data_IF_159632912401
#
_entry.id   IF_159632912401
#
_cell.length_a   1.000
_cell.length_b   1.000
_cell.length_c   1.000
_cell.angle_alpha   90.00
_cell.angle_beta   90.00
_cell.angle_gamma   90.00
#
_symmetry.space_group_name_H-M   'P 1'
#
loop_
_entity.id
_entity.type
_entity.pdbx_description
1 polymer ?
#
# COMPACT_ATOMS: atom_id res chain seq x y z
N UNK A 1 -39.03 8.74 11.08
CA UNK A 1 -38.43 9.08 10.32
C UNK A 1 -37.07 8.04 10.65
N UNK A 2 -36.45 7.56 10.00
CA UNK A 2 -35.71 6.32 9.73
C UNK A 2 -34.20 7.47 10.64
N UNK A 3 -33.87 6.56 11.80
CA UNK A 3 -32.70 7.52 12.10
C UNK A 3 -31.92 7.18 11.35
N UNK A 4 -31.13 7.45 10.51
CA UNK A 4 -30.29 7.58 9.74
C UNK A 4 -28.72 7.28 11.06
N UNK A 5 -28.27 5.96 10.74
CA UNK A 5 -26.84 5.90 11.54
C UNK A 5 -25.92 6.14 11.11
N UNK A 6 -25.26 7.80 11.53
CA UNK A 6 -23.97 8.20 10.77
C UNK A 6 -22.73 7.42 10.96
N UNK A 7 -22.72 7.05 11.76
CA UNK A 7 -21.61 5.97 12.06
C UNK A 7 -21.01 4.74 10.98
N UNK A 8 -22.43 4.11 10.98
CA UNK A 8 -22.86 3.42 9.34
C UNK A 8 -22.37 3.97 7.91
N UNK A 9 -22.64 5.00 8.06
CA UNK A 9 -22.40 6.19 6.78
C UNK A 9 -21.12 6.55 6.91
N UNK A 10 -20.42 6.58 7.85
CA UNK A 10 -19.25 7.01 7.86
C UNK A 10 -18.38 5.66 7.27
N UNK A 11 -18.87 4.94 7.83
CA UNK A 11 -18.17 2.99 7.80
C UNK A 11 -18.11 3.07 6.37
N UNK A 12 -19.06 3.52 5.97
CA UNK A 12 -19.71 2.78 4.35
C UNK A 12 -18.89 3.66 3.13
N UNK A 13 -18.48 4.93 3.99
CA UNK A 13 -18.00 5.91 2.66
C UNK A 13 -16.10 5.54 2.95
N UNK A 14 -15.86 5.19 4.18
CA UNK A 14 -14.95 5.04 4.68
C UNK A 14 -14.11 3.74 3.18
N UNK A 15 -15.19 2.48 4.03
CA UNK A 15 -14.67 1.63 3.08
C UNK A 15 -14.59 1.43 1.50
N UNK A 16 -15.59 2.46 0.83
CA UNK A 16 -15.69 3.16 -0.78
C UNK A 16 -14.72 3.72 -0.90
N UNK A 17 -14.09 4.77 0.08
CA UNK A 17 -12.73 5.47 -0.09
C UNK A 17 -11.66 4.65 -0.89
N UNK A 18 -11.34 2.96 0.16
CA UNK A 18 -10.29 2.49 -0.07
C UNK A 18 -10.18 1.62 -0.95
N UNK A 19 -10.88 1.31 -1.02
CA UNK A 19 -11.41 0.69 -2.50
C UNK A 19 -11.27 0.76 -3.84
N UNK A 20 -10.58 2.16 -3.68
CA UNK A 20 -10.73 2.45 -5.62
C UNK A 20 -9.32 1.88 -6.23
N UNK A 21 -8.58 0.86 -5.52
CA UNK A 21 -7.83 0.33 -6.04
C UNK A 21 -6.21 1.15 -6.29
N UNK A 22 -6.49 2.75 -6.00
CA UNK A 22 -5.29 3.23 -5.92
C UNK A 22 -4.19 2.44 -4.83
N UNK A 23 -4.69 2.30 -3.68
CA UNK A 23 -3.42 1.38 -3.10
C UNK A 23 -3.23 0.35 -3.31
N UNK A 24 -4.00 -0.23 -3.91
CA UNK A 24 -3.46 -1.74 -4.71
C UNK A 24 -2.75 -1.30 -5.56
N UNK A 25 -2.46 -0.36 -6.57
CA UNK A 25 -1.19 0.29 -7.30
C UNK A 25 -0.10 0.75 -6.53
N UNK A 26 -0.31 1.20 -5.59
CA UNK A 26 1.10 1.50 -4.81
C UNK A 26 1.45 0.72 -4.39
N UNK A 27 0.98 -0.46 -3.27
CA UNK A 27 1.53 -1.21 -2.90
C UNK A 27 1.81 -2.05 -4.05
N UNK A 28 2.08 -2.58 -5.12
CA UNK A 28 2.26 -3.17 -6.48
C UNK A 28 3.59 -2.27 -7.24
N UNK A 29 3.33 -0.91 -6.93
CA UNK A 29 4.51 -0.26 -7.41
C UNK A 29 5.91 -0.65 -6.57
N UNK A 30 5.29 -0.70 -5.47
CA UNK A 30 6.30 -0.67 -4.38
C UNK A 30 7.02 -1.71 -4.34
N UNK A 31 6.12 -2.83 -4.19
CA UNK A 31 7.13 -4.25 -4.64
C UNK A 31 7.76 -4.25 -6.07
N UNK A 32 6.91 -4.15 -6.93
CA UNK A 32 8.03 -3.74 -8.08
C UNK A 32 9.20 -3.13 -7.99
N UNK A 33 9.28 -1.78 -7.56
CA UNK A 33 10.58 -0.80 -7.44
C UNK A 33 11.75 -1.79 -6.81
N UNK A 34 11.20 -2.25 -5.13
CA UNK A 34 12.19 -2.98 -4.40
C UNK A 34 12.88 -4.49 -5.57
N UNK A 35 11.71 -4.95 -6.11
CA UNK A 35 12.40 -6.28 -7.09
C UNK A 35 13.78 -5.41 -8.49
N UNK A 36 13.30 -4.18 -8.66
CA UNK A 36 13.82 -4.04 -10.21
C UNK A 36 15.06 -3.02 -9.27
N UNK A 37 15.13 -2.81 -8.13
CA UNK A 37 16.37 -2.43 -7.08
C UNK A 37 17.08 -3.64 -7.10
N UNK A 38 16.35 -4.60 -6.49
CA UNK A 38 17.23 -5.33 -6.35
C UNK A 38 18.15 -5.98 -7.64
N UNK A 39 17.28 -5.74 -8.75
CA UNK A 39 18.25 -6.57 -9.95
C UNK A 39 19.26 -6.06 -10.62
N UNK A 40 18.89 -4.73 -10.33
CA UNK A 40 20.01 -3.39 -10.99
C UNK A 40 21.36 -3.13 -9.83
N UNK A 41 20.63 -3.25 -8.93
CA UNK A 41 22.28 -2.71 -8.04
C UNK A 41 22.51 -3.63 -6.82
N UNK A 42 21.97 -4.64 -6.89
CA UNK A 42 22.01 -5.25 -5.37
C UNK A 42 21.82 -4.55 -4.13
N UNK A 43 21.04 -3.76 -4.22
CA UNK A 43 20.88 -2.68 -2.78
C UNK A 43 19.46 -2.20 -2.79
N UNK A 44 18.34 -3.56 -2.24
CA UNK A 44 16.61 -3.84 -2.61
C UNK A 44 16.30 -2.67 -1.55
N UNK A 45 17.02 -2.31 -0.14
CA UNK A 45 16.60 -1.70 0.28
C UNK A 45 16.56 0.03 0.07
N UNK A 46 17.40 0.35 -1.43
CA UNK A 46 17.26 1.97 -1.58
C UNK A 46 16.02 1.73 -2.16
N UNK A 47 15.84 0.47 -3.16
CA UNK A 47 14.15 1.04 -4.18
C UNK A 47 12.87 0.99 -2.63
N UNK A 48 13.23 -0.13 -1.81
CA UNK A 48 11.92 -0.21 -0.74
C UNK A 48 11.64 1.01 0.18
N UNK A 49 12.81 1.76 0.23
CA UNK A 49 13.23 2.60 1.19
C UNK A 49 12.54 4.18 0.52
N UNK A 50 13.36 4.32 -0.50
CA UNK A 50 12.45 5.77 -1.61
C UNK A 50 11.54 5.82 -2.18
N UNK A 51 10.82 4.52 -2.57
CA UNK A 51 9.62 4.76 -3.06
C UNK A 51 8.30 5.27 -2.04
N UNK A 52 8.44 5.35 -0.84
CA UNK A 52 7.62 5.75 0.33
C UNK A 52 8.07 6.99 0.13
N UNK A 53 8.89 7.62 0.23
CA UNK A 53 9.46 9.32 0.51
C UNK A 53 8.84 9.84 -0.92
N UNK A 54 9.51 9.50 -1.94
CA UNK A 54 8.61 10.08 -3.46
C UNK A 54 7.25 9.93 -3.85
N UNK A 55 6.83 8.33 -3.74
CA UNK A 55 5.35 7.92 -4.11
C UNK A 55 4.49 8.39 -3.20
N UNK A 56 4.15 8.86 -2.00
CA UNK A 56 3.23 8.92 -1.38
C UNK A 56 2.42 10.61 -1.56
N UNK A 57 3.62 11.56 -1.92
CA UNK A 57 2.74 12.47 -2.80
C UNK A 57 2.13 12.32 -4.36
N UNK A 58 2.36 11.27 -4.87
CA UNK A 58 1.71 11.18 -6.17
C UNK A 58 0.44 9.95 -5.85
N UNK A 59 0.28 9.42 -4.77
CA UNK A 59 -0.49 8.50 -3.80
C UNK A 59 -1.42 9.90 -3.58
N UNK A 60 -0.80 10.88 -2.99
CA UNK A 60 -2.02 11.65 -2.51
C UNK A 60 -3.04 12.67 -3.49
N UNK A 61 -1.84 12.74 -4.48
CA UNK A 61 -1.98 13.47 -6.08
C UNK A 61 -3.23 12.85 -6.41
N UNK A 62 -3.02 11.38 -6.76
CA UNK A 62 -3.98 10.34 -7.96
C UNK A 62 -5.28 10.03 -6.59
N UNK A 63 -5.39 9.94 -5.59
CA UNK A 63 -6.68 10.51 -4.67
C UNK A 63 -7.59 11.60 -4.68
N UNK A 64 -6.51 12.50 -5.08
CA UNK A 64 -7.20 13.90 -4.67
C UNK A 64 -7.49 14.27 -5.74
N UNK A 65 -7.50 13.73 -7.39
CA UNK A 65 -7.88 13.76 -9.03
C UNK A 65 -8.99 12.74 -9.23
N UNK A 66 -9.01 11.37 -8.32
CA UNK A 66 -9.50 10.50 -8.98
C UNK A 66 -10.28 10.38 -8.07
N UNK A 67 -10.13 9.73 -6.96
CA UNK A 67 -11.09 9.36 -5.75
C UNK A 67 -11.88 10.65 -5.39
N UNK A 68 -11.50 11.78 -5.03
CA UNK A 68 -12.89 13.03 -4.66
C UNK A 68 -13.45 13.43 -5.22
N UNK A 69 -13.38 13.54 -6.39
CA UNK A 69 -14.19 14.40 -7.76
C UNK A 69 -15.81 13.36 -7.41
N UNK A 70 -15.16 12.03 -7.19
CA UNK A 70 -16.45 10.57 -7.80
C UNK A 70 -16.94 10.14 -6.64
N UNK A 71 -16.29 10.46 -5.28
CA UNK A 71 -16.70 9.85 -3.79
C UNK A 71 -17.31 11.28 -2.97
N UNK A 72 -17.00 12.31 -3.29
CA UNK A 72 -16.56 13.70 -2.86
C UNK A 72 -15.51 13.69 -1.52
N UNK A 73 -15.33 14.63 -0.88
CA UNK A 73 -14.26 14.71 0.20
C UNK A 73 -15.01 14.26 1.29
N UNK A 74 -14.16 13.06 1.83
CA UNK A 74 -14.95 12.47 3.44
C UNK A 74 -13.82 12.86 4.29
N UNK A 75 -14.27 13.70 5.42
CA UNK A 75 -13.66 13.94 6.51
C UNK A 75 -13.38 12.89 7.03
N UNK A 76 -12.34 12.16 7.49
CA UNK A 76 -12.38 10.65 8.72
C UNK A 76 -12.19 11.55 10.05
N UNK A 77 -13.08 10.78 10.87
CA UNK A 77 -13.15 11.13 12.25
C UNK A 77 -12.04 11.65 12.91
N UNK A 78 -11.13 12.17 13.78
CA UNK A 78 -9.85 12.27 14.51
C UNK A 78 -9.08 11.05 14.79
N UNK A 79 -10.25 10.44 14.79
CA UNK A 79 -9.70 9.24 16.01
C UNK A 79 -9.08 8.20 14.39
N UNK A 80 -9.63 8.07 13.13
CA UNK A 80 -9.48 7.43 12.17
C UNK A 80 -7.85 7.63 11.38
N UNK A 81 -7.68 9.40 11.38
CA UNK A 81 -6.77 9.73 11.10
C UNK A 81 -5.54 10.00 12.18
N UNK A 82 -5.94 9.98 13.68
CA UNK A 82 -4.71 10.00 14.63
C UNK A 82 -3.93 8.45 14.38
N UNK A 83 -4.66 7.55 14.20
CA UNK A 83 -4.72 6.13 14.47
C UNK A 83 -3.65 5.61 12.78
N UNK A 84 -3.98 6.89 11.73
CA UNK A 84 -3.50 6.38 10.49
C UNK A 84 -1.65 6.96 10.50
N UNK A 85 -1.84 8.26 11.46
CA UNK A 85 -0.40 8.67 11.65
C UNK A 85 0.43 7.96 12.68
N UNK A 86 -0.30 7.56 13.72
CA UNK A 86 0.53 6.82 14.60
C UNK A 86 1.46 5.29 13.67
N UNK A 87 0.33 4.59 12.97
CA UNK A 87 1.21 3.68 12.07
C UNK A 87 2.02 4.30 11.36
N UNK A 88 1.80 5.18 10.67
CA UNK A 88 3.05 5.82 9.93
C UNK A 88 4.12 6.19 11.07
N UNK A 89 4.06 6.79 11.97
CA UNK A 89 5.17 7.35 12.92
C UNK A 89 5.44 5.80 12.98
N UNK A 90 4.61 4.93 13.25
CA UNK A 90 5.63 3.36 14.20
C UNK A 90 6.17 2.87 12.64
N UNK A 91 5.93 2.61 11.94
CA UNK A 91 6.57 2.14 10.34
C UNK A 91 7.76 3.21 10.46
N UNK A 92 7.65 4.46 10.01
CA UNK A 92 9.41 5.29 10.07
C UNK A 92 10.05 5.49 11.30
N UNK A 93 9.49 4.83 12.56
CA UNK A 93 10.22 4.56 13.26
C UNK A 93 10.87 3.36 13.52
N UNK A 94 10.25 1.97 12.73
CA UNK A 94 10.96 1.10 12.95
C UNK A 94 12.20 0.58 11.52
N UNK A 95 12.24 1.29 10.52
CA UNK A 95 12.71 1.70 9.61
C UNK A 95 13.72 2.35 9.88
N UNK A 96 13.83 3.16 10.48
CA UNK A 96 14.86 4.57 11.08
C UNK A 96 15.61 3.47 12.30
N UNK A 97 15.57 2.69 12.63
CA UNK A 97 15.96 1.89 13.78
C UNK A 97 16.74 0.82 13.76
N UNK A 98 16.44 0.48 12.64
CA UNK A 98 16.78 -0.71 11.33
C UNK A 98 18.16 -0.12 10.90
N UNK A 99 17.61 1.06 10.23
CA UNK A 99 18.85 1.90 9.50
C UNK A 99 19.83 2.09 10.12
N UNK A 100 19.80 2.56 11.64
CA UNK A 100 20.79 3.03 12.16
C UNK A 100 21.18 1.74 12.84
N UNK A 101 20.70 1.22 13.24
CA UNK A 101 21.13 -0.27 13.75
C UNK A 101 22.40 -1.05 12.47
N UNK A 102 22.00 -1.06 11.69
CA UNK A 102 22.73 -1.65 10.71
C UNK A 102 23.88 -0.44 10.08
N UNK A 103 23.66 0.76 9.95
CA UNK A 103 24.79 1.77 9.73
C UNK A 103 25.76 1.98 10.86
N UNK A 104 25.35 1.44 11.95
CA UNK A 104 26.40 1.76 13.02
C UNK A 104 27.58 0.57 13.11
N UNK A 105 26.71 -0.60 12.63
CA UNK A 105 27.26 -2.01 13.28
C UNK A 105 27.08 -2.05 14.85
N UNK A 106 26.53 -1.80 15.23
CA UNK A 106 25.95 -1.99 16.79
C UNK A 106 24.58 -3.07 17.10
N UNK A 107 24.37 -3.56 15.63
CA UNK A 107 23.25 -4.51 15.82
C UNK A 107 23.91 -5.68 16.87
N UNK A 108 22.61 -6.39 17.84
CA UNK A 108 22.73 -7.85 18.71
C UNK A 108 23.86 -8.97 17.42
N UNK A 109 23.83 -9.92 17.84
CA UNK A 109 24.48 -10.70 17.25
C UNK A 109 23.23 -12.00 16.27
N UNK A 110 22.41 -12.15 17.24
CA UNK A 110 21.45 -12.57 16.65
C UNK A 110 20.41 -11.70 15.51
N UNK A 111 20.55 -10.89 15.81
CA UNK A 111 19.99 -9.99 14.34
C UNK A 111 20.56 -9.75 13.38
N UNK A 112 22.40 -9.67 13.50
CA UNK A 112 23.09 -9.97 12.22
C UNK A 112 22.86 -11.36 11.92
N UNK A 113 23.08 -12.36 12.65
CA UNK A 113 22.70 -13.76 11.82
C UNK A 113 21.56 -13.27 10.96
N UNK A 114 20.71 -13.55 11.83
CA UNK A 114 19.11 -13.06 11.22
C UNK A 114 18.83 -12.36 9.76
N UNK A 115 19.42 -11.34 9.53
CA UNK A 115 20.07 -10.65 8.24
C UNK A 115 20.59 -10.80 7.19
N UNK A 116 21.70 -11.57 7.68
CA UNK A 116 22.81 -12.43 7.25
C UNK A 116 22.64 -13.57 7.00
N UNK A 117 22.00 -14.31 7.39
CA UNK A 117 21.34 -16.17 7.01
C UNK A 117 19.98 -16.05 5.99
N UNK A 118 19.30 -15.28 6.33
CA UNK A 118 17.66 -15.05 6.19
C UNK A 118 17.23 -13.82 5.37
N UNK A 119 18.32 -12.45 4.98
CA UNK A 119 17.90 -11.55 4.44
C UNK A 119 16.42 -11.32 3.89
N UNK A 120 16.11 -12.05 2.68
CA UNK A 120 15.11 -12.58 1.82
C UNK A 120 13.43 -12.78 2.90
N UNK A 121 13.41 -13.67 3.78
CA UNK A 121 12.88 -14.30 4.89
C UNK A 121 11.97 -13.34 5.37
N UNK A 122 13.60 -12.19 6.27
CA UNK A 122 12.73 -11.33 7.02
C UNK A 122 12.17 -10.34 6.24
N UNK A 123 13.08 -9.94 5.50
CA UNK A 123 11.98 -8.50 4.49
C UNK A 123 10.52 -9.53 4.00
N UNK A 124 10.66 -10.43 3.91
CA UNK A 124 8.63 -10.83 3.68
C UNK A 124 7.84 -11.20 4.73
N UNK A 125 8.61 -11.48 5.45
CA UNK A 125 7.75 -11.35 7.06
C UNK A 125 7.82 -9.96 7.31
N UNK A 126 8.62 -8.98 7.36
CA UNK A 126 8.27 -7.87 7.88
C UNK A 126 7.51 -7.06 6.84
N UNK A 127 7.43 -6.79 5.85
CA UNK A 127 6.13 -6.46 4.79
C UNK A 127 4.95 -7.24 4.67
N UNK A 128 4.91 -8.34 5.27
CA UNK A 128 3.73 -9.14 5.06
C UNK A 128 2.85 -8.86 6.22
N UNK A 129 3.68 -8.68 7.50
CA UNK A 129 3.01 -7.79 8.44
C UNK A 129 2.72 -6.42 8.51
N UNK A 130 3.07 -6.00 7.95
CA UNK A 130 3.00 -4.28 7.13
C UNK A 130 1.58 -4.40 6.19
N UNK A 131 1.76 -5.09 5.47
CA UNK A 131 -0.04 -5.59 5.02
C UNK A 131 -0.86 -6.15 5.30
N UNK A 132 -0.64 -6.66 6.56
CA UNK A 132 -1.75 -6.89 7.61
C UNK A 132 -2.03 -5.87 8.55
N UNK A 133 -1.31 -5.14 9.19
CA UNK A 133 -1.55 -3.87 10.03
C UNK A 133 -2.47 -2.93 8.93
N UNK A 134 -1.95 -2.74 7.16
CA UNK A 134 -2.88 -2.00 6.25
C UNK A 134 -4.23 -2.34 6.42
N UNK A 135 -4.28 -3.99 6.29
CA UNK A 135 -5.12 -4.37 6.34
C UNK A 135 -6.33 -4.37 7.47
N UNK A 136 -6.07 -4.37 8.27
CA UNK A 136 -6.60 -4.26 9.91
C UNK A 136 -6.84 -3.33 9.80
N UNK A 137 -6.22 -1.92 9.01
CA UNK A 137 -6.70 -0.65 9.67
C UNK A 137 -7.67 -0.34 8.60
N UNK A 138 -7.30 -0.59 7.16
CA UNK A 138 -8.01 0.29 6.07
C UNK A 138 -9.18 -0.98 6.11
N UNK A 139 -9.35 -2.38 6.78
CA UNK A 139 -10.68 -3.14 6.52
C UNK A 139 -10.76 -3.76 5.12
N UNK A 140 -9.46 -3.81 4.35
CA UNK A 140 -9.70 -3.81 3.05
C UNK A 140 -9.54 -5.62 3.12
N UNK A 141 -10.18 -6.52 2.96
CA UNK A 141 -10.16 -8.12 2.62
C UNK A 141 -9.16 -8.43 1.89
N UNK A 142 -8.51 -7.63 0.51
CA UNK A 142 -7.79 -8.16 -0.40
C UNK A 142 -6.38 -7.78 0.06
N UNK A 143 -5.90 -6.78 1.03
CA UNK A 143 -4.32 -6.89 1.86
C UNK A 143 -4.37 -7.92 3.10
N UNK A 144 -5.08 -8.53 3.73
CA UNK A 144 -5.09 -9.94 3.96
C UNK A 144 -4.54 -11.33 3.15
N UNK A 145 -4.74 -11.02 1.94
CA UNK A 145 -4.82 -12.19 1.02
C UNK A 145 -3.29 -11.50 0.29
N UNK A 146 -2.89 -10.34 0.22
CA UNK A 146 -1.71 -9.76 -0.48
C UNK A 146 -0.51 -10.43 0.37
N UNK A 147 -1.02 -9.87 2.03
CA UNK A 147 -0.08 -10.57 3.01
C UNK A 147 0.29 -11.99 3.24
N UNK A 148 -0.78 -12.96 2.96
CA UNK A 148 -0.37 -13.94 2.53
C UNK A 148 -0.03 -14.46 1.37
N UNK A 149 -0.11 -13.97 0.21
CA UNK A 149 0.70 -14.09 -0.80
C UNK A 149 2.26 -13.66 -0.74
N UNK A 150 2.46 -12.49 -0.31
CA UNK A 150 4.06 -12.49 0.38
C UNK A 150 5.05 -12.82 0.44
N UNK A 151 3.73 -13.35 1.91
CA UNK A 151 4.92 -14.44 2.68
C UNK A 151 4.72 -15.67 2.10
N UNK A 152 3.72 -16.63 1.52
CA UNK A 152 4.02 -17.56 0.78
C UNK A 152 5.17 -17.38 -0.47
N UNK A 153 5.26 -16.32 -1.25
CA UNK A 153 5.90 -16.33 -2.54
C UNK A 153 7.51 -15.93 -2.20
N UNK A 154 7.63 -15.23 -0.79
CA UNK A 154 9.35 -15.42 -0.29
C UNK A 154 9.81 -16.92 0.27
N UNK A 155 8.62 -17.44 0.90
CA UNK A 155 9.37 -18.71 1.50
C UNK A 155 9.53 -19.91 0.23
N UNK A 156 8.82 -20.02 -1.08
CA UNK A 156 9.09 -20.90 -2.59
C UNK A 156 10.13 -19.90 -2.61
N UNK A 157 10.52 -18.33 -2.72
CA UNK A 157 11.74 -18.18 -3.12
C UNK A 157 12.63 -18.16 -2.93
N UNK A 158 12.75 -18.40 -1.44
CA UNK A 158 13.90 -19.03 -0.47
C UNK A 158 14.08 -20.12 -1.09
N UNK A 159 13.71 -21.39 -1.09
CA UNK A 159 13.45 -22.96 -1.03
C UNK A 159 13.68 -22.92 -2.37
N UNK A 160 12.86 -22.05 -3.95
CA UNK A 160 14.04 -22.27 -5.26
C UNK A 160 14.65 -21.27 -5.88
N UNK A 161 15.05 -20.68 -4.95
CA UNK A 161 15.72 -19.14 -5.14
C UNK A 161 17.44 -19.19 -5.88
N UNK A 162 17.73 -20.72 -5.58
CA UNK A 162 18.83 -20.73 -6.00
C UNK A 162 18.89 -21.39 -7.54
N UNK A 163 17.42 -22.14 -7.87
CA UNK A 163 17.53 -22.05 -9.25
C UNK A 163 16.80 -21.48 -10.08
N UNK A 164 15.40 -21.01 -9.32
CA UNK A 164 15.32 -19.50 -10.29
C UNK A 164 15.48 -18.34 -9.50
N UNK A 165 16.36 -18.28 -10.04
CA UNK A 165 16.75 -16.66 -9.59
C UNK A 165 15.89 -15.28 -8.37
N UNK A 166 16.03 -15.52 -7.29
CA UNK A 166 15.09 -15.20 -6.64
C UNK A 166 14.58 -13.90 -6.84
N UNK A 167 14.77 -12.83 -7.23
CA UNK A 167 14.61 -11.39 -7.65
C UNK A 167 13.32 -11.46 -8.77
N UNK A 168 12.69 -12.84 -9.50
CA UNK A 168 11.53 -12.71 -10.28
C UNK A 168 10.38 -13.06 -9.41
N UNK A 169 10.49 -13.76 -8.10
CA UNK A 169 9.36 -13.57 -7.24
C UNK A 169 8.81 -12.26 -6.71
N UNK A 170 9.40 -11.99 -6.05
CA UNK A 170 8.95 -10.32 -5.91
C UNK A 170 8.55 -9.27 -7.00
N UNK A 171 8.89 -9.59 -8.52
CA UNK A 171 8.89 -9.40 -9.92
C UNK A 171 7.41 -8.95 -10.10
N UNK A 172 6.98 -10.60 -10.26
CA UNK A 172 5.67 -11.56 -10.87
C UNK A 172 4.71 -10.73 -9.70
N UNK A 173 5.26 -10.97 -8.47
CA UNK A 173 4.01 -10.56 -7.36
C UNK A 173 3.93 -9.22 -7.50
N UNK A 174 4.71 -8.32 -7.65
CA UNK A 174 4.33 -6.62 -7.67
C UNK A 174 3.67 -6.49 -9.39
N UNK A 175 3.63 -7.08 -10.21
CA UNK A 175 2.63 -7.49 -11.83
C UNK A 175 1.73 -7.74 -11.47
N UNK A 176 1.42 -8.82 -10.54
CA UNK A 176 0.18 -9.30 -10.28
C UNK A 176 -1.20 -8.10 -9.49
N UNK A 177 -0.06 -7.40 -8.22
CA UNK A 177 -0.66 -6.80 -7.79
C UNK A 177 -1.25 -5.49 -8.02
N UNK A 178 0.13 -4.90 -8.89
CA UNK A 178 -0.61 -3.73 -10.09
C UNK A 178 -1.51 -4.00 -10.87
N UNK A 179 -2.05 -4.96 -11.22
CA UNK A 179 -2.50 -5.43 -12.22
C UNK A 179 -3.97 -5.52 -11.66
N UNK A 180 -4.09 -5.97 -10.52
CA UNK A 180 -5.02 -6.19 -9.75
C UNK A 180 -5.82 -4.96 -9.58
N UNK A 181 -4.59 -3.90 -8.81
CA UNK A 181 -5.33 -2.73 -8.99
C UNK A 181 -5.71 -2.48 -9.85
N UNK A 182 -4.99 -2.16 -11.22
CA UNK A 182 -5.40 -1.30 -12.14
C UNK A 182 -6.88 -1.88 -12.47
N UNK A 183 -7.23 -3.01 -12.65
CA UNK A 183 -8.63 -3.69 -13.12
C UNK A 183 -9.75 -3.11 -11.98
N UNK A 184 -9.13 -3.46 -10.79
CA UNK A 184 -9.97 -2.41 -9.87
C UNK A 184 -10.42 -0.88 -9.72
N UNK A 185 -9.10 -0.04 -10.13
CA UNK A 185 -9.58 1.47 -10.46
C UNK A 185 -10.09 1.45 -11.97
N UNK A 186 -10.18 0.93 -12.47
CA UNK A 186 -10.92 0.99 -14.01
C UNK A 186 -12.64 0.32 -13.37
N UNK A 187 -12.75 -0.58 -12.96
CA UNK A 187 -14.27 -0.91 -12.29
C UNK A 187 -15.00 0.09 -11.57
N UNK A 188 -14.31 1.29 -10.60
CA UNK A 188 -14.30 1.96 -9.76
C UNK A 188 -14.31 3.45 -10.63
N UNK A 189 -13.92 3.46 -11.57
CA UNK A 189 -14.02 4.66 -12.64
C UNK A 189 -15.37 4.56 -13.14
N UNK A 190 -16.29 3.00 -13.76
CA UNK A 190 -16.38 2.70 -14.42
C UNK A 190 -17.90 2.69 -13.79
N UNK A 191 -18.08 2.52 -11.96
CA UNK A 191 -19.33 2.67 -11.66
C UNK A 191 -19.16 3.66 -10.55
N UNK A 192 -17.90 5.03 -10.43
CA UNK A 192 -18.47 6.02 -10.58
C UNK A 192 -18.40 7.30 -11.01
N UNK A 193 -19.33 7.40 -11.78
CA UNK A 193 -18.90 8.69 -13.40
C UNK A 193 -18.89 9.92 -12.12
N UNK A 194 -18.10 11.09 -12.89
CA UNK A 194 -18.03 11.69 -12.30
C UNK A 194 -19.24 12.77 -12.98
N UNK A 195 -20.15 13.33 -11.99
CA UNK A 195 -21.01 13.97 -11.70
C UNK A 195 -21.21 15.23 -12.91
N UNK A 196 -21.47 15.15 -13.92
CA UNK A 196 -21.34 16.66 -15.12
C UNK A 196 -22.47 17.65 -13.60
N UNK A 197 -21.57 18.95 -13.76
CA UNK A 197 -22.24 20.12 -12.97
C UNK A 197 -23.46 20.42 -13.96
N UNK A 198 -24.70 20.42 -13.49
CA UNK A 198 -26.07 20.90 -14.07
C UNK A 198 -25.37 22.04 -14.71
N UNK A 199 -25.51 22.16 -16.19
CA UNK A 199 -25.09 22.76 -16.95
C UNK A 199 -26.32 24.09 -16.41
N UNK A 200 -26.18 25.50 -16.12
CA UNK A 200 -26.56 26.40 -15.78
C UNK A 200 -27.75 26.85 -16.78
N UNK A 201 -28.83 25.89 -16.94
CA UNK A 201 -30.15 26.41 -18.16
C UNK A 201 -30.12 27.82 -17.96
N UNK A 202 -29.71 28.27 -19.29
CA UNK A 202 -30.07 29.81 -19.08
C UNK A 202 -31.19 30.32 -18.91
N UNK A 203 -31.74 30.95 -17.75
CA UNK A 203 -33.04 31.28 -17.32
C UNK A 203 -32.83 32.73 -18.08
N UNK A 204 -33.13 32.46 -19.44
CA UNK A 204 -33.53 34.01 -20.55
C UNK A 204 -34.97 34.43 -19.83
N UNK A 205 -34.77 35.60 -18.53
CA UNK A 205 -36.26 35.71 -18.49
C UNK A 205 -36.20 37.09 -20.06
N UNK A 206 -37.29 36.69 -20.53
CA UNK A 206 -37.94 37.72 -21.19
C UNK A 206 -38.31 38.51 -20.66
#
# INVERSE_FOLDING_TARGET
MTQIDLKKLEKKAFLSYHEDGIIDIFAGAWILFFAIFNICTDRPWFGAGMFPVYGLPFFALAKKRITVPRIGYVEFTKQRRSLMLIIYIWIAAIFTVFGILFYTGNSPSWINTLFHDYPKLVFGVVVGLLFLVCAWVTRIFRFYVYAGLIVAVMVIGHIYGPAIRYEYFPLILGVLILSVGMVVLIQFIQTYPVEAEPSHVGGGYT
#
